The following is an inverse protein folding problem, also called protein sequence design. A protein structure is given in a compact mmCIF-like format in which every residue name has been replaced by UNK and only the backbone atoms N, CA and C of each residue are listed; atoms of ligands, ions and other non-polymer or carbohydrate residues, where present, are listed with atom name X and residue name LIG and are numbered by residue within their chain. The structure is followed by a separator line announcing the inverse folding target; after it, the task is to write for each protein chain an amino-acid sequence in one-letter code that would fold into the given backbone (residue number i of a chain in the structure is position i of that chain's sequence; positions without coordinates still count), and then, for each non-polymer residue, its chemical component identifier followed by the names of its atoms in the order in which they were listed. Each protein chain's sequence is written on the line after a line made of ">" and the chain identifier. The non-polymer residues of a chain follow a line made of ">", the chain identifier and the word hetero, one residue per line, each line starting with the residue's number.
data_IF_325889027056
#
_entry.id   IF_325889027056
#
_cell.length_a   1.000
_cell.length_b   1.000
_cell.length_c   1.000
_cell.angle_alpha   90.00
_cell.angle_beta   90.00
_cell.angle_gamma   90.00
#
_symmetry.space_group_name_H-M   'P 1'
#
loop_
_entity.id
_entity.type
_entity.pdbx_description
1 polymer ?
#
# COMPACT_ATOMS: atom_id res chain seq x y z
N UNK A 1 19.70 -5.65 -2.84
CA UNK A 1 18.45 -6.41 -2.30
C UNK A 1 17.31 -5.57 -2.65
N UNK A 2 16.25 -5.76 -2.55
CA UNK A 2 14.93 -4.83 -2.61
C UNK A 2 14.89 -3.60 -2.54
N UNK A 3 15.63 -3.14 -1.62
CA UNK A 3 15.86 -2.22 -0.79
C UNK A 3 17.09 -1.12 -1.33
N UNK A 4 17.56 -1.50 -2.21
CA UNK A 4 18.83 -1.13 -2.87
C UNK A 4 18.62 -1.26 -4.36
N UNK A 5 17.23 -1.27 -4.41
CA UNK A 5 16.45 -0.74 -5.67
C UNK A 5 16.69 0.76 -6.25
N UNK A 6 16.73 1.25 -7.38
CA UNK A 6 16.71 2.32 -7.83
C UNK A 6 15.42 3.41 -7.51
N UNK A 7 15.63 4.50 -6.77
CA UNK A 7 14.58 5.25 -7.06
C UNK A 7 14.36 6.53 -8.15
N UNK A 8 12.80 6.12 -8.84
CA UNK A 8 12.31 6.89 -9.60
C UNK A 8 11.63 8.50 -9.74
N UNK A 9 11.64 8.65 -10.75
CA UNK A 9 10.78 9.89 -10.93
C UNK A 9 9.32 9.84 -11.10
N UNK A 10 8.51 10.82 -10.55
CA UNK A 10 7.24 10.60 -10.59
C UNK A 10 6.69 10.58 -11.99
N UNK A 11 7.00 10.71 -12.96
CA UNK A 11 6.84 10.17 -14.38
C UNK A 11 6.55 8.72 -14.59
N UNK A 12 7.58 8.06 -13.99
CA UNK A 12 8.15 6.73 -13.76
C UNK A 12 7.35 5.89 -12.99
N UNK A 13 7.37 6.96 -11.69
CA UNK A 13 6.16 5.97 -10.70
C UNK A 13 4.93 5.93 -11.09
N UNK A 14 4.30 7.19 -11.89
CA UNK A 14 2.99 6.51 -12.52
C UNK A 14 3.06 5.49 -13.40
N UNK A 15 3.93 5.62 -14.38
CA UNK A 15 4.36 4.07 -15.17
C UNK A 15 4.47 2.80 -14.16
N UNK A 16 4.83 2.78 -13.48
CA UNK A 16 5.11 1.58 -12.59
C UNK A 16 3.85 1.46 -11.56
N UNK A 17 3.21 1.97 -11.15
CA UNK A 17 2.08 2.10 -10.51
C UNK A 17 0.81 1.90 -11.45
N UNK A 18 0.95 1.92 -12.48
CA UNK A 18 0.29 1.54 -13.78
C UNK A 18 -1.16 2.81 -13.57
N UNK A 19 -0.85 3.79 -13.55
CA UNK A 19 -1.84 5.18 -13.45
C UNK A 19 -1.18 6.27 -14.33
N UNK A 20 -2.15 6.68 -15.05
CA UNK A 20 -1.86 8.21 -15.51
C UNK A 20 -0.90 9.24 -14.94
N UNK A 21 -0.34 10.01 -15.90
CA UNK A 21 0.85 10.90 -14.93
C UNK A 21 -0.03 11.90 -13.87
N UNK A 22 -1.36 12.37 -14.65
CA UNK A 22 -2.22 13.38 -14.22
C UNK A 22 -2.87 12.73 -12.98
N UNK A 23 -3.32 11.59 -13.00
CA UNK A 23 -4.15 10.57 -12.01
C UNK A 23 -3.23 10.52 -10.62
N UNK A 24 -1.99 10.15 -10.77
CA UNK A 24 -0.97 9.98 -10.08
C UNK A 24 -0.47 11.30 -9.37
N UNK A 25 -0.17 12.74 -9.75
CA UNK A 25 -0.43 13.95 -9.31
C UNK A 25 -1.37 13.87 -8.43
N UNK A 26 -2.73 13.44 -9.00
CA UNK A 26 -4.20 14.00 -7.76
C UNK A 26 -4.07 13.27 -6.60
N UNK A 27 -2.82 11.88 -6.78
CA UNK A 27 -3.44 11.00 -5.64
C UNK A 27 -2.80 11.62 -4.23
N UNK A 28 -0.90 12.29 -4.65
CA UNK A 28 -0.10 12.84 -4.17
C UNK A 28 -0.78 14.16 -3.69
N UNK A 29 -1.37 14.88 -4.79
CA UNK A 29 -1.94 15.89 -3.98
C UNK A 29 -3.06 15.46 -3.00
N UNK A 30 -3.91 14.41 -2.97
CA UNK A 30 -4.74 14.17 -1.63
C UNK A 30 -4.44 13.46 -0.86
N UNK A 31 -3.02 13.28 -0.60
CA UNK A 31 -1.66 12.34 0.34
C UNK A 31 -2.18 10.92 0.36
N UNK A 32 -1.96 10.77 -0.36
CA UNK A 32 -1.41 8.61 -0.76
C UNK A 32 -0.23 8.53 -0.07
N UNK A 33 -0.55 7.84 0.90
CA UNK A 33 0.86 7.50 1.81
C UNK A 33 1.38 8.28 2.78
N UNK A 34 0.70 9.75 2.94
CA UNK A 34 0.64 10.65 3.72
C UNK A 34 0.84 10.58 5.23
N UNK A 35 0.46 9.22 5.85
CA UNK A 35 0.37 8.82 6.76
C UNK A 35 2.03 7.92 7.29
N UNK A 36 2.38 7.14 5.82
CA UNK A 36 3.49 6.55 5.93
C UNK A 36 4.97 6.61 6.99
N UNK A 37 5.10 6.22 7.76
CA UNK A 37 6.69 6.35 7.86
C UNK A 37 6.58 8.03 9.22
N UNK A 38 5.25 8.02 9.14
CA UNK A 38 5.25 8.97 10.36
C UNK A 38 4.96 8.98 11.65
N UNK A 39 5.56 9.16 12.79
CA UNK A 39 5.46 8.43 14.14
C UNK A 39 3.55 9.02 14.75
N UNK A 40 3.28 8.32 15.47
CA UNK A 40 1.68 8.56 15.86
C UNK A 40 2.12 10.23 16.52
N UNK A 41 1.62 11.48 16.53
CA UNK A 41 1.51 12.44 16.90
C UNK A 41 1.38 12.35 18.65
N UNK A 42 2.60 12.55 19.25
CA UNK A 42 2.02 12.83 20.72
C UNK A 42 1.25 14.03 21.14
N UNK A 43 0.22 12.89 21.02
CA UNK A 43 -0.88 14.45 21.33
C UNK A 43 -1.31 14.42 23.21
N UNK A 44 -1.39 15.71 23.59
CA UNK A 44 -2.12 15.79 24.87
C UNK A 44 -3.56 15.06 25.11
N UNK A 45 -3.79 14.62 26.09
CA UNK A 45 -5.45 13.80 26.30
C UNK A 45 -6.61 15.39 26.33
N UNK A 46 -7.71 15.06 25.17
CA UNK A 46 -8.57 15.76 24.79
C UNK A 46 -8.20 17.02 23.66
N UNK A 47 -7.07 16.83 23.04
CA UNK A 47 -6.92 17.42 21.74
C UNK A 47 -7.25 17.26 20.93
N UNK A 48 -7.54 18.14 19.79
CA UNK A 48 -8.56 17.38 18.74
C UNK A 48 -7.35 16.92 17.66
N UNK A 49 -7.77 15.81 17.34
CA UNK A 49 -6.67 15.34 16.58
C UNK A 49 -7.06 14.76 15.35
N UNK A 50 -6.31 16.29 14.88
CA UNK A 50 -6.19 16.43 12.74
C UNK A 50 -4.73 15.80 12.62
N UNK A 51 -4.68 14.83 12.42
CA UNK A 51 -3.77 13.79 11.61
C UNK A 51 -3.76 13.66 10.29
N UNK A 52 -4.30 15.13 9.82
CA UNK A 52 -4.06 15.27 8.43
C UNK A 52 -2.93 14.64 7.76
N UNK A 53 -3.00 13.97 6.74
CA UNK A 53 -2.16 13.23 5.64
C UNK A 53 -1.29 14.32 4.96
N UNK A 54 -0.31 14.20 5.65
CA UNK A 54 0.69 15.52 4.56
C UNK A 54 0.61 15.38 3.14
N UNK A 55 0.37 16.59 2.91
CA UNK A 55 0.52 15.92 0.99
C UNK A 55 1.85 16.19 0.40
N UNK A 56 1.52 14.69 -0.04
CA UNK A 56 3.39 14.61 -0.94
C UNK A 56 3.32 15.09 -1.94
N UNK A 57 2.77 16.00 -2.76
CA UNK A 57 2.73 16.58 -3.88
C UNK A 57 4.25 16.89 -3.95
N UNK A 58 5.01 17.89 -2.81
CA UNK A 58 6.49 17.83 -3.04
C UNK A 58 7.34 16.26 -3.13
N UNK A 59 7.13 15.34 -2.93
CA UNK A 59 8.06 14.37 -3.47
C UNK A 59 8.29 14.00 -4.72
N UNK A 60 9.94 14.00 -5.10
CA UNK A 60 10.56 14.07 -6.50
C UNK A 60 11.12 12.32 -6.41
N UNK A 61 10.85 11.69 -5.87
CA UNK A 61 11.96 9.94 -5.34
C UNK A 61 11.14 9.73 -4.91
N UNK A 62 10.78 8.00 -5.68
CA UNK A 62 9.94 7.00 -5.03
C UNK A 62 10.77 5.61 -5.08
N UNK A 63 10.75 5.28 -3.84
CA UNK A 63 11.71 3.89 -3.56
C UNK A 63 10.96 2.74 -3.56
N UNK A 64 11.34 1.46 -3.77
CA UNK A 64 10.82 0.33 -3.97
C UNK A 64 9.39 0.21 -2.75
N UNK A 65 9.38 0.30 -1.49
CA UNK A 65 8.37 0.42 -0.89
C UNK A 65 7.20 1.60 -1.01
N UNK A 66 7.43 2.35 -1.15
CA UNK A 66 6.61 3.35 -2.15
C UNK A 66 5.85 3.26 -2.70
N UNK A 67 6.46 2.70 -3.82
CA UNK A 67 5.67 1.81 -5.47
C UNK A 67 5.24 0.84 -4.98
N UNK A 68 5.47 -0.28 -3.82
CA UNK A 68 4.42 -1.31 -3.67
C UNK A 68 2.96 -0.76 -2.91
N UNK A 69 3.20 0.14 -2.13
CA UNK A 69 2.03 0.42 -1.78
C UNK A 69 0.82 1.40 -2.25
N UNK A 70 1.62 2.39 -2.90
CA UNK A 70 0.73 3.26 -4.19
C UNK A 70 0.47 2.13 -5.12
N UNK A 71 0.58 1.04 -5.49
CA UNK A 71 0.46 0.01 -6.56
C UNK A 71 -0.65 -1.04 -5.52
N UNK A 72 -0.50 -1.42 -4.52
CA UNK A 72 -1.49 -1.98 -3.70
C UNK A 72 -2.80 -1.09 -3.38
N UNK A 73 -2.42 0.69 -3.46
CA UNK A 73 -3.67 1.56 -3.11
C UNK A 73 -4.69 1.10 -5.07
N UNK A 74 -3.75 1.56 -5.64
CA UNK A 74 -4.22 1.38 -7.17
C UNK A 74 -5.48 0.09 -6.97
N UNK A 75 -4.60 -1.37 -7.16
CA UNK A 75 -5.68 -2.58 -7.23
C UNK A 75 -6.92 -2.37 -5.95
N UNK A 76 -6.65 -1.87 -5.23
CA UNK A 76 -8.20 -1.54 -4.26
C UNK A 76 -8.97 -1.11 -4.82
N UNK A 77 -8.58 0.80 -5.42
CA UNK A 77 -9.20 1.38 -6.00
C UNK A 77 -9.88 0.39 -7.49
N UNK A 78 -8.83 -0.20 -8.14
CA UNK A 78 -9.39 -1.22 -9.04
C UNK A 78 -10.92 -1.56 -8.75
N UNK A 79 -10.46 -2.32 -7.54
CA UNK A 79 -11.62 -3.24 -6.93
C UNK A 79 -12.80 -2.54 -6.57
N UNK A 80 -12.99 -1.01 -6.59
CA UNK A 80 -14.05 -1.15 -6.28
C UNK A 80 -13.92 -0.05 -5.01
N UNK A 81 -12.51 0.04 -4.34
CA UNK A 81 -12.72 0.53 -3.25
C UNK A 81 -12.59 2.01 -3.09
N UNK A 82 -12.65 3.25 -1.76
CA UNK A 82 -13.00 4.41 -2.07
C UNK A 82 -11.31 5.21 -1.97
N UNK A 83 -11.08 5.94 -2.63
CA UNK A 83 -9.46 6.52 -2.33
C UNK A 83 -8.88 6.91 -1.05
N UNK A 84 -10.10 7.10 0.04
CA UNK A 84 -9.93 7.43 1.65
C UNK A 84 -9.90 5.47 2.42
N UNK A 85 -10.35 4.81 1.85
CA UNK A 85 -10.38 3.43 2.05
C UNK A 85 -9.18 2.75 1.35
N UNK A 86 -8.79 2.98 0.51
CA UNK A 86 -7.31 2.74 -0.25
C UNK A 86 -6.08 2.79 0.51
N UNK A 87 -6.43 4.53 0.94
CA UNK A 87 -5.16 5.03 1.62
C UNK A 87 -5.22 4.81 2.51
N UNK A 88 -6.02 4.69 3.64
CA UNK A 88 -6.45 4.38 5.23
C UNK A 88 -5.78 2.69 5.44
N UNK A 89 -5.58 1.76 4.23
CA UNK A 89 -4.87 0.44 4.22
C UNK A 89 -3.57 0.66 3.92
N UNK A 90 -3.47 1.49 2.95
CA UNK A 90 -1.76 1.32 2.45
C UNK A 90 -0.54 2.52 3.62
N UNK A 91 -1.54 3.42 4.04
CA UNK A 91 -0.82 4.33 5.35
C UNK A 91 -0.36 3.65 6.36
N UNK A 92 -0.69 2.38 7.05
CA UNK A 92 -0.61 1.59 7.87
C UNK A 92 1.03 1.22 8.34
N UNK A 93 1.37 1.78 9.38
CA UNK A 93 2.89 0.99 9.56
C UNK A 93 3.37 -0.18 9.79
N UNK A 94 2.12 -0.92 9.45
CA UNK A 94 2.80 -2.93 9.21
C UNK A 94 2.60 -3.07 8.16
N UNK A 95 2.04 -2.48 7.13
CA UNK A 95 1.91 -2.68 5.90
C UNK A 95 3.38 -2.11 5.31
N UNK A 96 3.41 -1.25 6.05
CA UNK A 96 5.07 0.04 5.50
C UNK A 96 5.99 -0.83 5.25
N UNK A 97 6.16 -1.57 7.07
CA UNK A 97 7.41 -1.98 7.42
C UNK A 97 7.52 -3.83 6.55
N UNK A 98 6.66 -4.11 6.73
CA UNK A 98 6.53 -5.71 5.64
C UNK A 98 7.48 -5.33 4.31
N UNK A 99 7.06 -4.58 3.50
CA UNK A 99 6.97 -3.83 2.48
C UNK A 99 8.82 -3.23 2.39
N UNK A 100 9.39 -2.51 3.71
CA UNK A 100 10.55 -1.81 3.50
C UNK A 100 11.78 -2.88 4.13
N UNK A 101 11.53 -4.19 4.70
CA UNK A 101 12.40 -5.10 5.44
C UNK A 101 12.46 -5.91 4.58
N UNK A 102 11.80 -6.62 3.74
CA UNK A 102 11.86 -7.50 2.91
C UNK A 102 13.08 -7.46 1.78
N UNK A 103 13.38 -8.69 2.14
CA UNK A 103 14.96 -8.60 1.08
C UNK A 103 14.70 -9.14 -0.18
N UNK A 104 13.88 -9.88 -0.54
CA UNK A 104 13.45 -10.93 -1.82
C UNK A 104 11.59 -10.66 -1.59
N UNK A 105 10.83 -11.14 -2.14
CA UNK A 105 9.50 -11.06 -3.00
C UNK A 105 9.13 -12.08 -2.20
N UNK A 106 7.87 -11.89 -0.89
CA UNK A 106 7.40 -12.62 -0.10
C UNK A 106 5.99 -12.75 -0.67
N UNK A 107 5.53 -14.68 -0.39
CA UNK A 107 4.12 -14.91 -0.57
C UNK A 107 3.49 -14.73 0.27
N UNK A 108 2.96 -13.47 0.93
CA UNK A 108 2.10 -12.74 1.70
C UNK A 108 0.74 -12.49 1.30
N UNK A 109 -0.51 -12.96 2.00
CA UNK A 109 -1.74 -11.96 1.64
C UNK A 109 -2.27 -11.07 2.55
N UNK A 110 -3.09 -10.13 1.77
CA UNK A 110 -3.48 -8.92 2.17
C UNK A 110 -5.40 -9.37 2.08
N UNK A 111 -5.61 -9.71 3.20
CA UNK A 111 -7.35 -10.00 3.29
C UNK A 111 -7.90 -8.59 4.05
N UNK A 112 -9.13 -7.91 2.68
CA UNK A 112 -9.42 -6.73 3.42
C UNK A 112 -11.02 -7.10 2.85
N UNK A 113 -11.75 -6.72 4.04
CA UNK A 113 -13.37 -6.11 4.03
C UNK A 113 -13.90 -4.77 4.21
N UNK A 114 -14.47 -4.75 3.09
CA UNK A 114 -15.54 -3.53 3.32
C UNK A 114 -16.22 -3.62 4.57
N UNK A 115 -16.98 -2.05 4.66
CA UNK A 115 -16.56 -1.04 4.50
C UNK A 115 -15.10 0.04 4.84
N UNK A 116 -15.09 -0.59 6.69
CA UNK A 116 -13.85 0.07 7.27
C UNK A 116 -12.61 -0.19 6.71
N UNK A 117 -12.08 -1.21 5.99
CA UNK A 117 -11.09 -1.12 5.42
C UNK A 117 -10.10 -1.83 6.58
N UNK A 118 -11.05 -2.70 7.31
CA UNK A 118 -10.13 -3.76 8.17
C UNK A 118 -9.41 -4.65 7.40
N UNK A 119 -8.39 -4.98 8.19
CA UNK A 119 -7.25 -6.02 6.74
C UNK A 119 -6.73 -6.98 8.01
N UNK A 120 -6.44 -7.88 7.11
CA UNK A 120 -5.36 -9.16 7.90
C UNK A 120 -4.74 -9.44 7.15
N UNK A 121 -2.91 -9.41 7.40
CA UNK A 121 -1.57 -10.05 6.80
C UNK A 121 -1.62 -11.31 7.06
N UNK A 122 -1.48 -12.31 6.29
CA UNK A 122 -1.34 -13.57 6.13
C UNK A 122 0.22 -14.08 5.17
N UNK A 123 1.32 -13.96 6.94
CA UNK A 123 2.36 -14.20 6.34
C UNK A 123 2.64 -16.21 6.21
N UNK A 124 3.51 -16.10 5.46
CA UNK A 124 3.99 -17.56 5.16
C UNK A 124 3.60 -18.63 6.10
N UNK A 125 3.40 -18.68 7.36
CA UNK A 125 3.15 -18.85 8.55
C UNK A 125 1.47 -19.66 8.77
N UNK A 126 1.08 -18.43 8.65
CA UNK A 126 -0.41 -17.90 8.64
C UNK A 126 -1.22 -18.53 7.69
N UNK A 127 -0.39 -18.74 6.78
CA UNK A 127 -1.38 -19.20 5.27
C UNK A 127 -2.19 -20.38 5.42
N UNK A 128 -2.29 -21.34 6.49
CA UNK A 128 -3.42 -22.12 6.54
C UNK A 128 -4.31 -21.87 6.92
N UNK A 129 -4.39 -20.43 7.52
CA UNK A 129 -5.51 -20.03 8.13
C UNK A 129 -5.92 -19.36 7.14
N UNK A 130 -5.96 -19.08 5.85
CA UNK A 130 -6.44 -17.93 4.97
C UNK A 130 -7.84 -19.03 4.82
N UNK A 131 -8.04 -20.30 4.12
CA UNK A 131 -9.09 -20.77 3.35
C UNK A 131 -10.27 -20.60 4.85
N UNK A 132 -10.29 -20.83 6.10
CA UNK A 132 -11.16 -20.40 6.82
C UNK A 132 -11.57 -18.93 6.70
N UNK A 133 -10.95 -18.42 7.07
CA UNK A 133 -10.68 -17.01 7.00
C UNK A 133 -11.56 -16.27 5.96
N UNK A 134 -11.41 -16.78 4.39
CA UNK A 134 -11.52 -16.17 3.48
C UNK A 134 -13.50 -17.01 3.42
N UNK A 135 -13.93 -18.12 4.14
CA UNK A 135 -14.89 -18.13 3.90
C UNK A 135 -16.26 -17.42 4.86
N UNK A 136 -14.99 -17.02 6.06
CA UNK A 136 -15.72 -16.15 7.22
C UNK A 136 -16.05 -14.69 6.50
N UNK A 137 -15.37 -14.20 5.66
CA UNK A 137 -15.27 -13.10 4.92
C UNK A 137 -16.27 -13.16 4.03
N UNK A 138 -16.44 -14.13 2.98
CA UNK A 138 -17.23 -14.68 2.07
C UNK A 138 -18.67 -14.68 2.64
N UNK A 139 -18.82 -15.26 3.82
CA UNK A 139 -20.54 -14.95 4.46
C UNK A 139 -21.00 -13.38 4.76
N UNK A 140 -20.02 -12.72 5.01
CA UNK A 140 -20.20 -11.34 5.13
C UNK A 140 -20.49 -10.70 4.06
N UNK A 141 -20.51 -10.97 2.90
CA UNK A 141 -20.77 -10.78 1.15
C UNK A 141 -19.52 -9.80 0.80
N UNK A 142 -18.12 -10.07 1.75
CA UNK A 142 -17.00 -8.85 0.97
C UNK A 142 -15.81 -9.48 1.12
N UNK A 143 -15.28 -9.85 -0.02
CA UNK A 143 -13.73 -9.58 0.23
C UNK A 143 -12.50 -8.96 -0.93
N UNK A 144 -12.06 -9.26 -0.46
CA UNK A 144 -11.13 -8.74 -1.63
C UNK A 144 -9.26 -9.27 -0.84
N UNK A 145 -9.17 -9.92 -1.83
CA UNK A 145 -7.35 -10.66 -1.31
C UNK A 145 -6.24 -10.15 -2.51
N UNK A 146 -5.79 -9.63 -1.77
CA UNK A 146 -3.96 -8.80 -2.67
C UNK A 146 -3.17 -9.96 -2.02
N UNK A 147 -2.03 -10.99 -3.24
CA UNK A 147 -0.93 -11.01 -2.91
C UNK A 147 -0.42 -9.91 -3.33
N UNK A 148 0.61 -9.77 -2.20
CA UNK A 148 1.70 -9.04 -1.52
C UNK A 148 3.04 -8.99 -2.44
N UNK A 149 3.67 -10.50 -2.51
CA UNK A 149 4.41 -11.22 -3.27
C UNK A 149 4.27 -10.79 -4.97
N UNK A 150 3.02 -10.97 -5.32
CA UNK A 150 2.79 -10.51 -6.87
C UNK A 150 2.90 -8.91 -6.80
N UNK A 151 2.26 -8.23 -6.02
CA UNK A 151 2.79 -6.73 -5.99
C UNK A 151 4.44 -6.20 -6.14
N UNK A 152 5.44 -7.29 -5.29
CA UNK A 152 6.75 -7.17 -5.01
C UNK A 152 7.48 -7.69 -6.36
N UNK A 153 7.21 -8.72 -6.55
CA UNK A 153 7.50 -9.26 -7.84
C UNK A 153 6.98 -8.13 -9.19
N UNK A 154 6.12 -7.59 -9.01
CA UNK A 154 5.58 -7.09 -10.66
C UNK A 154 6.71 -5.60 -10.26
N UNK A 155 6.54 -4.85 -9.09
CA UNK A 155 7.20 -3.63 -8.59
C UNK A 155 8.43 -3.73 -8.72
N UNK A 156 9.79 -4.68 -8.50
CA UNK A 156 11.05 -5.42 -8.94
C UNK A 156 11.07 -5.19 -9.88
N UNK A 157 10.47 -5.99 -10.69
CA UNK A 157 10.39 -6.23 -12.17
C UNK A 157 10.90 -4.91 -13.23
N UNK A 158 9.82 -3.95 -12.68
CA UNK A 158 9.28 -2.49 -13.49
C UNK A 158 10.54 -1.79 -13.24
N UNK A 159 11.60 -1.60 -11.77
CA UNK A 159 12.72 -0.76 -11.20
C UNK A 159 14.03 -1.50 -11.99
N UNK A 160 13.95 -2.99 -12.09
CA UNK A 160 14.74 -3.48 -13.03
C UNK A 160 15.15 -3.50 -14.57
N UNK A 161 14.35 -3.06 -15.13
CA UNK A 161 14.05 -2.68 -16.63
C UNK A 161 14.40 -1.43 -16.53
N UNK A 162 14.80 -0.64 -16.23
CA UNK A 162 15.64 0.65 -15.73
C UNK A 162 16.99 0.82 -16.21
N UNK A 163 17.72 -0.10 -17.04
CA UNK A 163 18.83 -0.39 -17.56
C UNK A 163 18.93 0.17 -18.93
#
# INVERSE_FOLDING_TARGET
>A
MLKDLPRVSSARAAEIVDVGYEGFRSYLKRGLLGRVGMLPGFHAAGSDTHDDPAPRSGWKQFGFPDLCLMRIAKLLMDAGFTFASANGVVSQQKIWSRMAHDVEPVDRFLLIWPPYGDHIIFDAEDLHHLPARITEAKALGVITLLNLGDVERYVSGKLALTE
#
